data_IF_525105484692
#
_entry.id   IF_525105484692
#
_cell.length_a   1.000
_cell.length_b   1.000
_cell.length_c   1.000
_cell.angle_alpha   90.00
_cell.angle_beta   90.00
_cell.angle_gamma   90.00
#
_symmetry.space_group_name_H-M   'P 1'
#
loop_
_entity.id
_entity.type
_entity.pdbx_description
1 polymer ?
#
# COMPACT_ATOMS: atom_id res chain seq x y z
N UNK A 1 -25.83 -47.40 25.73
CA UNK A 1 -25.59 -45.89 24.77
C UNK A 1 -25.59 -46.74 23.30
N UNK A 2 -26.78 -46.25 22.92
CA UNK A 2 -27.17 -46.92 21.48
C UNK A 2 -26.82 -45.11 20.11
N UNK A 3 -25.53 -45.95 19.64
CA UNK A 3 -25.08 -44.61 18.72
C UNK A 3 -26.26 -44.36 16.98
N UNK A 4 -26.87 -43.35 17.44
CA UNK A 4 -28.05 -43.32 16.42
C UNK A 4 -26.76 -43.38 15.22
N UNK A 5 -27.27 -43.16 13.85
CA UNK A 5 -26.24 -43.46 12.72
C UNK A 5 -26.37 -41.93 12.36
N UNK A 6 -25.39 -41.08 11.97
CA UNK A 6 -25.59 -39.82 11.03
C UNK A 6 -25.99 -39.72 10.19
N UNK A 7 -26.76 -38.91 9.66
CA UNK A 7 -27.59 -39.02 8.54
C UNK A 7 -26.85 -37.97 7.65
N UNK A 8 -27.12 -38.66 6.11
CA UNK A 8 -25.66 -37.94 5.12
C UNK A 8 -25.71 -36.41 5.03
N UNK A 9 -26.81 -35.50 5.80
CA UNK A 9 -26.60 -34.34 5.32
C UNK A 9 -25.18 -33.88 6.62
N UNK A 10 -25.50 -34.39 7.78
CA UNK A 10 -24.56 -34.56 9.25
C UNK A 10 -23.28 -34.94 8.61
N UNK A 11 -23.01 -36.03 7.38
CA UNK A 11 -21.93 -36.74 6.93
C UNK A 11 -21.18 -35.52 6.07
N UNK A 12 -22.15 -34.66 5.49
CA UNK A 12 -21.57 -33.88 4.64
C UNK A 12 -21.08 -32.68 5.42
N UNK A 13 -22.00 -32.60 5.75
CA UNK A 13 -22.02 -31.32 7.06
C UNK A 13 -19.85 -31.38 7.76
N UNK A 14 -20.05 -32.95 8.51
CA UNK A 14 -18.10 -32.95 8.95
C UNK A 14 -17.66 -33.14 7.81
N UNK A 15 -17.67 -33.48 6.60
CA UNK A 15 -16.91 -33.35 5.63
C UNK A 15 -16.45 -31.91 4.98
N UNK A 16 -17.41 -30.61 5.18
CA UNK A 16 -17.39 -29.82 4.70
C UNK A 16 -16.33 -28.71 5.71
N UNK A 17 -16.87 -29.20 7.13
CA UNK A 17 -16.15 -28.33 8.22
C UNK A 17 -14.68 -28.62 7.89
N UNK A 18 -14.47 -30.40 7.81
CA UNK A 18 -12.70 -30.50 7.85
C UNK A 18 -11.92 -29.80 6.40
N UNK A 19 -13.06 -30.13 5.55
CA UNK A 19 -11.69 -29.38 4.66
C UNK A 19 -11.63 -27.96 4.31
N UNK A 20 -12.94 -26.91 5.29
CA UNK A 20 -12.65 -25.52 5.47
C UNK A 20 -11.76 -25.44 6.49
N UNK A 21 -11.32 -26.24 7.59
CA UNK A 21 -10.82 -26.04 8.30
C UNK A 21 -8.95 -26.33 8.10
N UNK A 22 -8.31 -27.23 7.00
CA UNK A 22 -7.64 -27.72 6.36
C UNK A 22 -7.37 -25.96 5.48
N UNK A 23 -8.37 -25.71 4.46
CA UNK A 23 -7.87 -24.98 3.91
C UNK A 23 -7.36 -23.38 4.60
N UNK A 24 -8.08 -23.37 5.67
CA UNK A 24 -8.15 -21.99 6.69
C UNK A 24 -6.39 -22.10 7.20
N UNK A 25 -6.20 -23.53 7.71
CA UNK A 25 -4.63 -23.74 8.11
C UNK A 25 -3.54 -23.11 7.23
N UNK A 26 -3.62 -23.65 6.13
CA UNK A 26 -3.15 -23.62 4.96
C UNK A 26 -2.90 -22.77 4.32
N UNK A 27 -3.90 -21.58 4.48
CA UNK A 27 -4.12 -20.17 3.59
C UNK A 27 -3.29 -19.25 4.16
N UNK A 28 -2.72 -17.87 3.14
CA UNK A 28 -1.85 -17.03 3.48
C UNK A 28 -2.60 -16.15 4.78
N UNK A 29 -3.62 -16.52 5.04
CA UNK A 29 -4.58 -15.66 6.17
C UNK A 29 -4.53 -16.54 7.47
N UNK A 30 -3.88 -17.26 7.48
CA UNK A 30 -3.40 -18.56 8.84
C UNK A 30 -2.27 -17.41 9.91
N UNK A 31 -3.33 -16.88 10.94
CA UNK A 31 -2.46 -16.38 11.82
C UNK A 31 -1.30 -17.44 13.19
N UNK A 32 -0.45 -18.01 12.83
CA UNK A 32 0.09 -18.60 14.06
C UNK A 32 0.15 -17.92 15.08
N UNK A 33 -0.14 -18.69 16.48
CA UNK A 33 -0.62 -17.28 17.78
C UNK A 33 0.66 -17.33 18.14
N UNK A 34 1.79 -18.32 17.85
CA UNK A 34 2.86 -18.49 18.83
C UNK A 34 4.11 -18.72 17.45
N UNK A 35 3.88 -17.81 16.30
CA UNK A 35 4.91 -18.07 14.92
C UNK A 35 6.10 -16.57 15.79
N UNK A 36 7.25 -16.82 15.67
CA UNK A 36 8.02 -16.00 16.23
C UNK A 36 8.41 -14.93 14.98
N UNK A 37 7.69 -13.82 15.68
CA UNK A 37 7.49 -12.78 14.63
C UNK A 37 9.12 -12.56 13.94
N UNK A 38 8.96 -12.81 12.65
CA UNK A 38 9.97 -12.99 11.86
C UNK A 38 10.47 -11.24 12.22
N UNK A 39 11.80 -11.00 12.71
CA UNK A 39 13.05 -10.02 13.41
C UNK A 39 12.86 -8.72 11.89
N UNK A 40 11.29 -8.82 10.63
CA UNK A 40 11.14 -8.13 9.88
C UNK A 40 9.89 -7.76 9.60
N UNK A 41 9.08 -8.39 10.32
CA UNK A 41 7.39 -7.71 10.02
C UNK A 41 7.17 -6.11 10.92
N UNK A 42 7.83 -6.79 12.03
CA UNK A 42 7.80 -5.37 12.73
C UNK A 42 8.34 -3.86 11.74
N UNK A 43 9.04 -4.09 10.76
CA UNK A 43 9.46 -3.18 9.67
C UNK A 43 8.89 -2.66 8.56
N UNK A 44 7.70 -3.61 7.94
CA UNK A 44 6.64 -3.49 7.18
C UNK A 44 5.61 -1.95 7.83
N UNK A 45 5.39 -1.66 9.13
CA UNK A 45 4.88 -0.51 9.78
C UNK A 45 5.65 0.07 10.03
N UNK A 46 7.31 -0.03 10.83
CA UNK A 46 8.15 1.33 10.82
C UNK A 46 7.83 2.22 9.21
N UNK A 47 7.09 3.45 9.49
CA UNK A 47 7.73 4.17 8.60
C UNK A 47 9.02 4.78 8.66
N UNK A 48 9.98 4.68 7.87
CA UNK A 48 11.19 4.87 8.04
C UNK A 48 11.92 6.32 7.65
N UNK A 49 10.53 6.98 7.57
CA UNK A 49 11.02 8.21 7.63
C UNK A 49 10.77 9.20 9.69
N UNK A 50 10.40 7.92 10.20
CA UNK A 50 9.98 8.71 11.62
C UNK A 50 11.32 7.87 12.69
N UNK A 51 11.87 7.12 11.45
CA UNK A 51 13.78 6.50 12.49
C UNK A 51 14.41 7.48 11.97
N UNK A 52 14.94 8.32 13.46
CA UNK A 52 15.86 9.54 13.59
C UNK A 52 16.61 8.65 13.14
N UNK A 53 17.68 8.90 12.60
CA UNK A 53 19.22 8.58 12.29
C UNK A 53 19.54 7.84 13.69
N UNK A 54 19.93 6.57 13.80
CA UNK A 54 20.10 5.93 14.86
C UNK A 54 21.62 6.61 14.69
N UNK A 55 22.09 7.55 15.77
CA UNK A 55 23.41 7.95 15.53
C UNK A 55 24.40 7.77 15.00
N UNK A 56 24.89 8.78 13.99
CA UNK A 56 25.92 8.63 13.26
C UNK A 56 27.18 8.12 14.04
N UNK A 57 27.42 7.04 14.28
CA UNK A 57 28.59 6.71 15.34
C UNK A 57 29.79 7.52 14.67
N UNK A 58 30.38 8.33 15.57
CA UNK A 58 31.43 9.37 15.33
C UNK A 58 32.09 9.06 14.17
N UNK A 59 32.12 9.69 13.17
CA UNK A 59 32.64 8.97 12.02
C UNK A 59 34.33 9.21 12.00
N UNK A 60 35.14 8.81 12.03
CA UNK A 60 36.63 8.84 12.56
C UNK A 60 36.44 9.87 11.37
N UNK A 61 37.88 10.60 11.76
CA UNK A 61 38.38 11.46 10.41
C UNK A 61 38.97 11.14 9.32
N UNK A 62 38.36 11.44 7.94
CA UNK A 62 39.10 10.43 6.92
C UNK A 62 40.52 10.49 7.09
N UNK A 63 41.28 11.33 7.71
CA UNK A 63 42.64 11.10 8.27
C UNK A 63 42.79 9.68 8.81
N UNK A 64 42.04 9.32 9.52
CA UNK A 64 41.86 7.80 10.04
C UNK A 64 42.26 6.73 9.71
N UNK A 65 41.83 6.68 8.32
CA UNK A 65 41.21 5.85 7.42
C UNK A 65 42.37 5.84 5.71
N UNK A 66 42.68 7.12 5.92
CA UNK A 66 43.62 7.19 4.56
C UNK A 66 44.38 8.81 4.65
N UNK A 67 45.95 8.11 4.55
CA UNK A 67 47.11 8.99 4.73
C UNK A 67 46.93 9.49 3.45
N UNK A 68 46.61 10.75 3.52
CA UNK A 68 46.61 11.93 2.57
C UNK A 68 48.23 12.33 2.18
N UNK A 69 48.96 10.89 1.63
CA UNK A 69 49.88 11.33 1.19
C UNK A 69 49.63 11.51 -0.90
N UNK A 70 50.68 12.23 -1.29
CA UNK A 70 50.38 12.39 -3.00
C UNK A 70 50.07 10.66 -3.62
N UNK A 71 51.04 10.03 -3.28
CA UNK A 71 51.62 8.68 -3.68
C UNK A 71 50.36 7.86 -3.58
N UNK A 72 49.48 7.66 -2.64
CA UNK A 72 47.90 7.32 -2.30
C UNK A 72 47.07 7.46 -3.30
N UNK A 73 46.74 8.74 -4.15
CA UNK A 73 45.86 9.15 -5.13
C UNK A 73 46.68 8.69 -6.39
N UNK A 74 46.11 8.36 -7.14
CA UNK A 74 46.09 8.54 -8.83
C UNK A 74 46.25 10.13 -9.17
N UNK A 75 47.52 10.18 -10.10
CA UNK A 75 47.79 11.54 -10.62
C UNK A 75 46.74 12.38 -10.99
N UNK A 76 45.44 11.45 -11.35
CA UNK A 76 44.47 12.68 -11.92
C UNK A 76 43.49 13.08 -10.91
N UNK A 77 43.86 12.69 -9.70
CA UNK A 77 42.92 13.28 -8.26
C UNK A 77 43.76 14.50 -8.22
N UNK A 78 45.34 14.52 -8.09
CA UNK A 78 46.30 15.18 -7.04
C UNK A 78 45.84 16.68 -8.32
N UNK A 79 46.18 16.20 -9.35
CA UNK A 79 46.38 17.17 -10.30
C UNK A 79 44.88 18.30 -10.99
N UNK A 80 44.25 18.53 -9.73
CA UNK A 80 42.60 18.66 -9.79
C UNK A 80 42.61 19.08 -10.98
N UNK A 81 41.98 19.04 -11.86
CA UNK A 81 41.17 19.67 -13.47
C UNK A 81 40.58 21.10 -12.50
N UNK A 82 41.32 22.14 -13.30
CA UNK A 82 40.59 23.57 -13.03
C UNK A 82 39.44 23.33 -13.72
N UNK A 83 38.45 22.54 -12.76
CA UNK A 83 36.74 22.29 -13.69
C UNK A 83 36.41 23.51 -13.00
N UNK A 84 35.94 24.33 -13.99
CA UNK A 84 35.57 25.65 -13.86
C UNK A 84 34.36 25.38 -12.69
N UNK A 85 33.84 26.28 -11.95
CA UNK A 85 33.13 25.67 -10.60
C UNK A 85 31.75 25.84 -11.49
N UNK A 86 31.05 24.36 -11.53
CA UNK A 86 29.71 24.09 -12.32
C UNK A 86 28.85 25.26 -11.44
N UNK A 87 28.23 26.18 -12.23
CA UNK A 87 27.06 27.35 -11.94
C UNK A 87 26.06 26.35 -11.11
N UNK A 88 25.67 26.89 -9.80
CA UNK A 88 25.21 25.60 -8.71
C UNK A 88 23.57 26.08 -9.62
N UNK A 89 23.53 25.32 -10.76
CA UNK A 89 21.89 25.46 -10.94
C UNK A 89 21.08 24.68 -10.31
N UNK A 90 20.80 24.89 -8.90
CA UNK A 90 19.88 24.54 -8.29
C UNK A 90 18.63 23.93 -8.80
N UNK A 91 19.03 22.98 -8.80
CA UNK A 91 17.58 21.67 -8.96
C UNK A 91 15.96 22.09 -8.59
N UNK A 92 15.59 22.74 -8.64
CA UNK A 92 14.11 23.59 -8.29
C UNK A 92 13.19 22.78 -8.65
N UNK A 93 12.81 21.84 -7.59
CA UNK A 93 11.57 20.86 -8.45
C UNK A 93 10.34 22.35 -8.43
N UNK A 94 10.12 22.37 -9.69
CA UNK A 94 8.63 23.06 -10.32
C UNK A 94 7.54 22.55 -9.89
N UNK A 95 7.21 23.41 -8.65
CA UNK A 95 5.52 22.79 -8.44
C UNK A 95 4.20 23.18 -9.23
N UNK A 96 4.84 24.18 -10.39
CA UNK A 96 3.54 24.20 -10.91
C UNK A 96 3.51 23.63 -12.16
N UNK A 97 4.17 22.41 -12.62
CA UNK A 97 4.14 21.75 -13.99
C UNK A 97 3.07 21.00 -13.84
N UNK A 98 2.41 20.43 -12.45
CA UNK A 98 1.44 18.95 -12.57
C UNK A 98 0.31 19.21 -11.86
N UNK A 99 -0.24 21.44 -11.64
CA UNK A 99 -1.60 21.70 -11.24
C UNK A 99 -2.60 20.81 -12.40
N UNK A 100 -2.60 21.57 -13.09
CA UNK A 100 -3.31 21.02 -14.48
C UNK A 100 -3.99 19.50 -13.71
N UNK A 101 -2.84 18.92 -13.61
CA UNK A 101 -3.37 16.73 -13.64
C UNK A 101 -4.18 16.85 -12.36
N UNK A 102 -4.35 17.37 -11.68
CA UNK A 102 -5.25 17.84 -10.21
C UNK A 102 -6.40 18.28 -10.25
N UNK A 103 -6.40 19.28 -11.14
CA UNK A 103 -8.03 19.70 -11.72
C UNK A 103 -8.68 19.22 -12.53
N UNK A 104 -8.08 18.44 -13.54
CA UNK A 104 -8.47 17.39 -14.53
C UNK A 104 -9.11 16.11 -13.73
N UNK A 105 -8.49 15.57 -12.68
CA UNK A 105 -8.95 14.71 -11.83
C UNK A 105 -10.12 14.88 -10.59
N UNK A 106 -10.30 16.11 -10.24
CA UNK A 106 -11.38 16.77 -9.45
C UNK A 106 -12.43 17.01 -10.55
N UNK A 107 -12.61 17.21 -11.59
CA UNK A 107 -13.93 17.43 -12.66
C UNK A 107 -13.77 16.13 -12.85
N UNK A 108 -12.93 15.06 -13.46
CA UNK A 108 -13.54 13.46 -13.59
C UNK A 108 -14.51 12.87 -12.02
N UNK A 109 -14.32 13.10 -11.27
CA UNK A 109 -14.90 12.96 -9.73
C UNK A 109 -15.93 13.72 -9.63
N UNK A 110 -15.95 14.97 -10.16
CA UNK A 110 -17.22 15.35 -9.97
C UNK A 110 -18.52 14.78 -10.30
N UNK A 111 -17.90 14.92 -12.49
CA UNK A 111 -18.84 14.03 -13.10
C UNK A 111 -19.52 12.43 -12.78
N UNK A 112 -18.70 12.25 -12.30
CA UNK A 112 -18.56 10.72 -11.73
C UNK A 112 -19.57 10.71 -10.52
N UNK A 113 -19.71 11.72 -9.54
CA UNK A 113 -20.69 11.85 -8.04
C UNK A 113 -22.19 12.15 -8.94
N UNK A 114 -22.02 13.27 -9.67
CA UNK A 114 -23.18 13.47 -10.69
C UNK A 114 -23.80 12.55 -11.70
N UNK A 115 -23.65 11.77 -12.20
CA UNK A 115 -24.15 10.84 -12.81
C UNK A 115 -24.39 9.99 -11.81
N UNK A 116 -23.84 8.99 -10.78
CA UNK A 116 -24.51 7.97 -9.65
C UNK A 116 -25.74 9.13 -8.87
N UNK A 117 -25.41 10.21 -8.72
CA UNK A 117 -26.76 10.78 -7.90
C UNK A 117 -27.64 11.24 -9.12
N UNK A 118 -27.85 11.46 -10.15
CA UNK A 118 -28.86 11.62 -11.22
C UNK A 118 -29.41 10.31 -11.40
N UNK A 119 -28.83 9.03 -11.61
CA UNK A 119 -29.35 7.63 -11.57
C UNK A 119 -30.28 7.65 -10.99
N UNK A 120 -29.47 7.71 -9.02
CA UNK A 120 -30.46 7.43 -8.30
C UNK A 120 -31.40 8.22 -7.92
N UNK A 121 -31.38 9.37 -8.83
CA UNK A 121 -32.80 10.22 -8.63
C UNK A 121 -34.17 9.52 -9.89
N UNK A 122 -33.19 9.44 -11.12
CA UNK A 122 -33.93 8.76 -11.73
C UNK A 122 -34.54 7.58 -11.20
N UNK A 123 -34.13 6.75 -10.81
CA UNK A 123 -34.37 5.42 -10.56
C UNK A 123 -35.63 5.36 -8.70
N UNK A 124 -35.53 6.37 -8.47
CA UNK A 124 -36.09 7.38 -7.37
C UNK A 124 -37.14 7.29 -8.52
N UNK A 125 -37.56 8.39 -8.60
CA UNK A 125 -38.92 8.82 -9.73
C UNK A 125 -39.23 7.57 -10.45
N UNK A 126 -38.71 7.01 -10.94
CA UNK A 126 -39.76 5.46 -12.01
C UNK A 126 -40.20 4.66 -10.97
N UNK A 127 -39.38 4.55 -9.10
CA UNK A 127 -40.42 3.57 -8.36
C UNK A 127 -41.86 4.27 -7.82
N UNK A 128 -41.43 5.47 -7.84
CA UNK A 128 -42.77 6.44 -7.28
C UNK A 128 -43.90 6.27 -8.01
N UNK A 129 -43.71 6.22 -9.72
CA UNK A 129 -44.50 5.95 -10.39
C UNK A 129 -45.04 4.81 -10.72
N UNK A 130 -44.24 3.78 -10.74
CA UNK A 130 -44.74 2.63 -10.65
C UNK A 130 -45.48 1.94 -9.54
N UNK A 131 -45.66 2.32 -8.32
CA UNK A 131 -46.60 1.50 -7.38
C UNK A 131 -45.76 0.64 -6.93
N UNK A 132 -44.29 0.03 -7.45
CA UNK A 132 -43.61 -1.01 -6.64
C UNK A 132 -42.69 -0.05 -5.88
N UNK A 133 -42.38 -0.90 -4.70
CA UNK A 133 -41.38 -0.65 -3.33
C UNK A 133 -40.20 -1.77 -3.77
N UNK A 134 -39.57 -1.15 -4.39
CA UNK A 134 -38.33 -1.67 -4.44
C UNK A 134 -37.21 -0.63 -3.64
N UNK A 135 -36.77 -1.70 -2.91
CA UNK A 135 -36.08 -1.33 -1.36
C UNK A 135 -33.81 -0.80 -2.09
N UNK A 136 -34.04 0.33 -1.72
CA UNK A 136 -32.75 0.66 -1.73
C UNK A 136 -31.36 -0.18 -2.06
N UNK A 137 -31.68 -1.37 -1.22
CA UNK A 137 -30.71 -2.25 -1.05
C UNK A 137 -30.87 -2.88 -2.16
N UNK A 138 -31.61 -3.08 -3.39
CA UNK A 138 -31.89 -3.86 -4.35
C UNK A 138 -31.27 -2.64 -5.57
N UNK A 139 -31.12 -1.75 -5.48
CA UNK A 139 -30.43 -0.42 -6.40
C UNK A 139 -28.90 -0.72 -6.10
N UNK A 140 -28.01 -1.14 -5.31
CA UNK A 140 -26.98 -1.20 -4.20
C UNK A 140 -26.31 -2.57 -5.17
N UNK A 141 -27.53 -3.41 -4.93
CA UNK A 141 -27.13 -4.61 -5.50
C UNK A 141 -26.83 -4.79 -7.08
N UNK A 142 -27.31 -3.93 -7.76
CA UNK A 142 -27.16 -4.00 -9.16
C UNK A 142 -26.03 -2.64 -9.97
N UNK A 143 -25.45 -2.04 -9.09
CA UNK A 143 -23.86 -1.59 -9.46
C UNK A 143 -22.84 -2.13 -9.06
#
# INVERSE_FOLDING_TARGET
>A
MTCAKATNEEKALILSTLKLDDFMRNSCYYLEPDAPKKKNDDKEIERYSDRKRKTQSKREALASYLKLIPANFPAELLHGSKRAQPVQKKLRWDKDANNHVFDVFEKLEANEKASHHYLLVFFSSCCSKSGRHISILDIILLV
#
